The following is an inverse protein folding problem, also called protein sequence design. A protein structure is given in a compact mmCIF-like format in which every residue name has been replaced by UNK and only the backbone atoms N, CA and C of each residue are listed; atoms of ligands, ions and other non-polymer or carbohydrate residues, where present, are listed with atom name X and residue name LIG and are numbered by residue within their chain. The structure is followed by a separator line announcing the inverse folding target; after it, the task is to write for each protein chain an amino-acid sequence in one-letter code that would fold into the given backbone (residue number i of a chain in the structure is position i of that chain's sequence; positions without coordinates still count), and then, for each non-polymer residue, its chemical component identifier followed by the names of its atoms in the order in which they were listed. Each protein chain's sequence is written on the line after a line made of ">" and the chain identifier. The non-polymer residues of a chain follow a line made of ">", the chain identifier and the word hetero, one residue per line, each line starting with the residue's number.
data_IF_232130956759
#
_entry.id   IF_232130956759
#
_cell.length_a   1.000
_cell.length_b   1.000
_cell.length_c   1.000
_cell.angle_alpha   90.00
_cell.angle_beta   90.00
_cell.angle_gamma   90.00
#
_symmetry.space_group_name_H-M   'P 1'
#
loop_
_entity.id
_entity.type
_entity.pdbx_description
1 polymer ?
#
# COMPACT_ATOMS: atom_id res chain seq x y z
N UNK A 1 20.12 13.40 14.55
CA UNK A 1 19.21 13.15 13.75
C UNK A 1 18.11 13.78 13.70
N UNK A 2 17.44 14.93 13.89
CA UNK A 2 15.86 14.95 13.79
C UNK A 2 16.76 16.51 12.56
N UNK A 3 17.41 16.92 13.43
CA UNK A 3 18.03 18.47 12.69
C UNK A 3 18.29 18.47 11.41
N UNK A 4 19.37 16.98 11.00
CA UNK A 4 19.51 17.18 9.51
C UNK A 4 18.05 16.42 8.60
N UNK A 5 17.62 15.92 9.35
CA UNK A 5 16.15 15.65 8.23
C UNK A 5 15.58 16.46 7.94
N UNK A 6 14.96 17.26 9.49
CA UNK A 6 14.56 18.52 8.76
C UNK A 6 15.06 19.00 7.76
N UNK A 7 16.33 19.89 7.61
CA UNK A 7 16.81 20.14 6.34
C UNK A 7 16.95 19.59 5.62
N UNK A 8 16.98 18.44 5.60
CA UNK A 8 16.86 17.58 3.93
C UNK A 8 15.20 17.78 4.01
N UNK A 9 14.25 17.95 4.37
CA UNK A 9 12.65 17.44 3.96
C UNK A 9 12.40 19.27 4.00
N UNK A 10 12.84 20.28 4.11
CA UNK A 10 13.25 21.80 3.27
C UNK A 10 13.38 21.92 2.49
N UNK A 11 14.75 21.17 1.83
CA UNK A 11 15.54 21.67 0.72
C UNK A 11 14.76 20.49 -0.67
N UNK A 12 14.55 18.98 -0.14
CA UNK A 12 13.79 17.87 -0.85
C UNK A 12 12.16 17.53 -0.33
N UNK A 13 11.51 18.43 -0.23
CA UNK A 13 9.93 18.07 0.46
C UNK A 13 9.13 16.59 -0.13
N UNK A 14 8.77 15.79 -0.07
CA UNK A 14 8.37 14.95 -0.10
C UNK A 14 6.65 15.79 -0.43
N UNK A 15 6.27 15.37 -1.67
CA UNK A 15 5.13 16.24 -2.09
C UNK A 15 3.92 15.04 -2.57
N UNK A 16 2.84 14.96 -2.08
CA UNK A 16 1.70 14.01 -2.94
C UNK A 16 1.53 13.96 -3.98
N UNK A 17 1.37 12.65 -4.69
CA UNK A 17 1.50 12.77 -6.51
C UNK A 17 0.26 13.06 -6.84
N UNK A 18 -0.89 13.34 -6.05
CA UNK A 18 -2.75 13.72 -6.66
C UNK A 18 -2.42 15.44 -6.00
N UNK A 19 -2.57 15.65 -4.47
CA UNK A 19 -2.85 16.86 -4.03
C UNK A 19 -1.88 17.62 -3.79
N UNK A 20 -0.59 17.35 -4.28
CA UNK A 20 1.23 17.73 -3.66
C UNK A 20 1.03 18.33 -2.47
N UNK A 21 0.13 18.21 -1.28
CA UNK A 21 0.52 18.53 -0.06
C UNK A 21 2.17 17.50 0.58
N UNK A 22 2.67 18.45 1.34
CA UNK A 22 3.94 17.69 1.79
C UNK A 22 3.59 16.40 2.92
N UNK A 23 4.98 15.82 3.03
CA UNK A 23 4.90 14.90 4.06
C UNK A 23 4.52 13.59 3.09
N UNK A 24 4.02 13.44 2.32
CA UNK A 24 3.75 12.16 1.74
C UNK A 24 3.55 11.52 0.16
N UNK A 25 4.36 10.52 -0.52
CA UNK A 25 4.32 10.63 -1.94
C UNK A 25 2.62 10.19 -2.38
N UNK A 26 1.87 9.46 -1.30
CA UNK A 26 0.85 9.80 -1.47
C UNK A 26 0.08 9.77 -0.35
N UNK A 27 -1.04 10.83 -0.25
CA UNK A 27 -1.70 11.11 1.04
C UNK A 27 -2.81 10.09 1.30
N UNK A 28 -2.87 9.71 2.80
CA UNK A 28 -4.53 9.37 3.20
C UNK A 28 -5.46 9.89 2.51
N UNK A 29 -5.91 11.07 2.48
CA UNK A 29 -7.19 11.59 1.59
C UNK A 29 -6.93 11.47 0.49
N UNK A 30 -6.06 11.41 -0.28
CA UNK A 30 -6.27 11.31 -2.19
C UNK A 30 -6.30 9.80 -2.07
N UNK A 31 -5.90 9.07 -1.21
CA UNK A 31 -5.58 7.19 -1.35
C UNK A 31 -7.08 7.02 -0.93
N UNK A 32 -7.65 6.95 -0.24
CA UNK A 32 -9.02 7.14 0.27
C UNK A 32 -10.32 7.89 -0.42
N UNK A 33 -9.74 8.75 -1.23
CA UNK A 33 -10.52 9.24 -2.36
C UNK A 33 -10.07 8.45 -3.73
N UNK A 34 -9.46 7.82 -3.39
CA UNK A 34 -9.14 6.95 -5.29
C UNK A 34 -10.34 6.35 -5.63
N UNK A 35 -10.85 5.67 -6.70
CA UNK A 35 -11.75 5.20 -6.96
C UNK A 35 -11.77 3.55 -6.89
N UNK A 36 -12.50 2.90 -6.27
CA UNK A 36 -12.91 1.88 -5.95
C UNK A 36 -12.42 0.48 -7.05
N UNK A 37 -12.19 -0.35 -7.24
CA UNK A 37 -12.05 -0.89 -8.67
C UNK A 37 -13.57 -1.80 -8.53
N UNK A 38 -13.75 -2.00 -10.21
CA UNK A 38 -14.94 -1.86 -10.44
C UNK A 38 -15.26 -3.04 -11.27
N UNK A 39 -14.63 -3.86 -11.79
CA UNK A 39 -14.06 -4.81 -12.44
C UNK A 39 -14.82 -6.18 -11.39
N UNK A 40 -15.69 -6.87 -12.24
CA UNK A 40 -15.87 -8.58 -11.41
C UNK A 40 -14.65 -8.82 -11.78
N UNK A 41 -14.53 -9.97 -9.99
CA UNK A 41 -13.49 -10.57 -9.68
C UNK A 41 -14.20 -12.11 -8.60
N UNK A 42 -13.45 -13.12 -8.80
CA UNK A 42 -13.55 -14.02 -7.99
C UNK A 42 -14.26 -13.57 -6.49
N UNK A 43 -15.02 -14.31 -5.92
CA UNK A 43 -15.69 -13.80 -4.64
C UNK A 43 -14.30 -13.76 -3.21
N UNK A 44 -13.07 -14.18 -3.73
CA UNK A 44 -11.82 -14.22 -2.63
C UNK A 44 -11.06 -13.99 -3.05
N UNK A 45 -10.94 -12.39 -4.02
CA UNK A 45 -10.19 -11.34 -4.64
C UNK A 45 -10.83 -10.34 -4.12
N UNK A 46 -10.42 -9.59 -3.32
CA UNK A 46 -10.71 -8.24 -3.07
C UNK A 46 -9.80 -6.90 -3.30
N UNK A 47 -9.87 -6.62 -4.26
CA UNK A 47 -9.19 -5.41 -5.57
C UNK A 47 -10.17 -3.94 -4.43
N UNK A 48 -9.02 -2.83 -4.16
CA UNK A 48 -9.14 -2.38 -2.97
C UNK A 48 -9.65 -1.04 -4.24
N UNK A 49 -9.01 -0.95 -5.17
CA UNK A 49 -8.56 0.85 -6.50
C UNK A 49 -8.62 0.22 -7.98
N UNK A 50 -9.52 0.83 -8.64
CA UNK A 50 -8.98 1.11 -10.16
C UNK A 50 -7.49 1.01 -10.18
N UNK A 51 -6.66 0.18 -10.55
CA UNK A 51 -5.59 0.25 -10.93
C UNK A 51 -5.07 1.26 -12.67
N UNK A 52 -6.27 1.57 -13.06
CA UNK A 52 -5.99 2.83 -14.24
C UNK A 52 -5.66 4.10 -13.85
N UNK A 53 -6.67 4.19 -12.55
CA UNK A 53 -6.39 5.69 -11.68
C UNK A 53 -5.02 5.63 -11.82
N UNK A 54 -4.63 7.25 -12.26
CA UNK A 54 -2.77 7.55 -12.45
C UNK A 54 -2.24 7.14 -11.17
N UNK A 55 -3.07 8.22 -9.97
CA UNK A 55 -2.41 8.19 -8.70
C UNK A 55 -2.03 6.27 -8.10
N UNK A 56 -2.85 5.90 -8.22
CA UNK A 56 -2.72 4.22 -7.82
C UNK A 56 -1.63 4.10 -8.60
N UNK A 57 -2.17 3.70 -9.82
CA UNK A 57 -0.33 3.27 -10.66
C UNK A 57 0.28 3.74 -10.67
N UNK A 58 0.73 5.28 -10.16
CA UNK A 58 1.98 5.54 -10.16
C UNK A 58 2.61 5.28 -8.15
N UNK A 59 1.92 5.22 -7.17
CA UNK A 59 2.13 4.54 -6.04
C UNK A 59 2.64 3.73 -6.35
N UNK A 60 1.93 2.38 -6.56
CA UNK A 60 2.00 1.12 -6.74
C UNK A 60 3.45 1.28 -8.20
N UNK A 61 3.99 1.74 -8.72
CA UNK A 61 4.74 1.94 -9.17
C UNK A 61 6.20 2.51 -8.63
N UNK A 62 6.06 3.51 -8.05
CA UNK A 62 7.38 4.00 -6.83
C UNK A 62 7.30 3.33 -5.83
N UNK A 63 6.34 2.55 -5.37
CA UNK A 63 6.64 1.38 -4.33
C UNK A 63 7.55 0.35 -4.88
N UNK A 64 7.24 0.05 -6.18
CA UNK A 64 8.00 -0.92 -6.55
C UNK A 64 9.75 -0.93 -7.30
N UNK A 65 9.40 0.64 -7.75
CA UNK A 65 11.17 0.51 -8.68
C UNK A 65 12.05 1.91 -8.36
N UNK A 66 11.14 2.64 -7.45
CA UNK A 66 11.64 3.98 -7.25
C UNK A 66 11.89 3.93 -5.57
N UNK A 67 12.36 2.89 -5.08
CA UNK A 67 12.39 2.65 -3.28
C UNK A 67 11.96 3.73 -2.18
N UNK A 68 10.07 4.03 -2.83
CA UNK A 68 9.33 4.69 -2.45
C UNK A 68 8.78 3.67 -1.31
N UNK A 69 9.38 3.01 0.09
CA UNK A 69 9.15 2.18 0.85
C UNK A 69 7.77 2.86 1.77
N UNK A 70 7.75 3.84 2.31
CA UNK A 70 6.92 4.61 3.12
C UNK A 70 5.14 4.40 2.25
N UNK A 71 5.26 4.61 0.90
CA UNK A 71 4.09 4.25 0.52
C UNK A 71 3.22 2.50 1.34
N UNK A 72 4.01 1.86 1.75
CA UNK A 72 3.72 0.08 2.07
C UNK A 72 2.85 0.73 3.40
N UNK A 73 3.11 1.34 4.44
CA UNK A 73 2.55 2.35 5.52
C UNK A 73 1.32 2.25 4.91
N UNK A 74 0.97 3.64 3.95
CA UNK A 74 -0.43 4.18 3.68
C UNK A 74 -0.90 2.71 2.99
N UNK A 75 -0.98 1.95 1.87
CA UNK A 75 -1.39 0.73 1.68
C UNK A 75 -1.88 -0.23 2.88
N UNK A 76 -0.70 -0.60 3.91
CA UNK A 76 -1.24 -1.00 4.91
C UNK A 76 -2.57 -0.60 5.86
N UNK A 77 -2.60 0.69 5.88
CA UNK A 77 -3.80 0.99 7.01
C UNK A 77 -5.23 0.69 6.22
N UNK A 78 -5.08 1.10 4.78
CA UNK A 78 -6.08 0.82 4.21
C UNK A 78 -6.50 -0.88 4.10
N UNK A 79 -5.55 -1.44 3.72
CA UNK A 79 -5.54 -2.86 3.59
C UNK A 79 -5.54 -3.94 4.79
N UNK A 80 -5.38 -3.12 5.84
CA UNK A 80 -5.69 -3.94 6.89
C UNK A 80 -7.08 -3.67 7.59
N UNK A 81 -7.79 -2.33 7.24
CA UNK A 81 -9.38 -2.34 7.74
C UNK A 81 -10.12 -2.90 6.51
N UNK A 82 -9.63 -3.41 5.09
CA UNK A 82 -10.33 -4.52 4.58
C UNK A 82 -10.20 -5.92 5.16
N UNK A 83 -9.28 -6.24 5.85
CA UNK A 83 -8.68 -7.25 6.11
C UNK A 83 -9.41 -7.54 7.40
N UNK A 84 -9.69 -7.24 8.38
CA UNK A 84 -10.56 -6.90 9.68
C UNK A 84 -12.26 -7.17 9.32
N UNK A 85 -12.62 -6.30 8.19
CA UNK A 85 -13.62 -6.63 7.52
C UNK A 85 -14.02 -8.17 7.19
N UNK A 86 -13.25 -8.43 6.11
CA UNK A 86 -13.45 -9.80 6.07
C UNK A 86 -13.12 -11.00 6.83
N UNK A 87 -12.51 -10.94 7.51
CA UNK A 87 -12.06 -11.80 8.30
C UNK A 87 -13.42 -11.94 9.59
N UNK A 88 -13.59 -10.85 10.00
CA UNK A 88 -14.82 -10.93 10.91
C UNK A 88 -16.06 -11.42 10.28
N UNK A 89 -16.44 -11.41 8.63
CA UNK A 89 -17.64 -12.16 8.18
C UNK A 89 -17.24 -13.68 7.92
N UNK A 90 -15.47 -13.92 7.91
CA UNK A 90 -15.50 -15.13 8.02
C UNK A 90 -15.93 -15.96 9.21
N UNK A 91 -15.50 -15.40 10.37
CA UNK A 91 -15.66 -15.61 11.19
C UNK A 91 -16.78 -16.08 12.01
N UNK A 92 -17.70 -15.41 11.68
CA UNK A 92 -19.21 -14.97 11.90
C UNK A 92 -20.28 -16.61 11.16
N UNK A 93 -19.56 -16.34 9.85
CA UNK A 93 -20.20 -17.20 8.80
C UNK A 93 -19.78 -18.95 8.85
N UNK A 94 -18.56 -18.88 9.19
CA UNK A 94 -17.53 -20.07 9.26
C UNK A 94 -16.61 -21.00 9.93
N UNK A 95 -16.91 -20.06 11.04
CA UNK A 95 -16.27 -20.16 12.69
C UNK A 95 -14.64 -20.10 11.87
N UNK A 96 -14.11 -19.22 11.01
CA UNK A 96 -12.77 -19.54 10.76
C UNK A 96 -11.79 -18.49 11.61
N UNK A 97 -11.19 -18.92 12.24
CA UNK A 97 -10.34 -18.95 13.55
C UNK A 97 -9.04 -18.73 13.11
N UNK A 98 -7.49 -18.19 14.02
CA UNK A 98 -6.45 -17.77 13.85
C UNK A 98 -5.75 -17.81 12.13
N UNK A 99 -6.03 -16.56 11.62
CA UNK A 99 -5.88 -16.71 10.25
C UNK A 99 -4.06 -16.35 10.16
N UNK A 100 -3.65 -16.83 9.22
CA UNK A 100 -2.57 -16.67 8.95
C UNK A 100 -2.31 -15.58 7.63
N UNK A 101 -1.54 -14.49 8.00
CA UNK A 101 -1.14 -13.50 6.93
C UNK A 101 0.31 -14.14 6.28
N UNK A 102 -0.54 -14.21 4.86
CA UNK A 102 1.37 -14.71 3.99
C UNK A 102 1.26 -13.76 2.43
N UNK A 103 2.71 -12.45 2.15
CA UNK A 103 2.77 -12.08 1.66
C UNK A 103 3.29 -12.90 0.73
N UNK A 104 2.44 -12.55 -0.45
CA UNK A 104 3.21 -13.20 -2.09
C UNK A 104 4.73 -12.66 -2.12
N UNK A 105 5.43 -13.93 -2.30
CA UNK A 105 7.08 -13.90 -2.14
C UNK A 105 7.47 -13.61 -3.45
N UNK A 106 8.73 -12.58 -3.89
CA UNK A 106 9.24 -11.63 -4.38
C UNK A 106 10.23 -13.34 -4.89
N UNK A 107 10.25 -13.32 -6.54
CA UNK A 107 11.44 -13.64 -7.07
C UNK A 107 13.05 -13.43 -6.36
N UNK A 108 14.38 -14.17 -6.47
CA UNK A 108 15.47 -13.72 -5.63
C UNK A 108 16.23 -12.87 -7.08
N UNK A 109 15.87 -12.56 -8.24
CA UNK A 109 16.47 -11.66 -8.91
C UNK A 109 15.47 -10.57 -8.90
N UNK A 110 14.12 -10.04 -8.47
CA UNK A 110 13.11 -9.09 -8.09
C UNK A 110 13.79 -8.75 -7.12
N UNK A 111 14.33 -9.33 -5.98
CA UNK A 111 14.75 -9.21 -4.87
C UNK A 111 15.85 -8.91 -4.55
N UNK A 112 16.83 -9.06 -5.09
CA UNK A 112 18.18 -8.29 -5.67
C UNK A 112 18.16 -7.48 -6.26
N UNK A 113 17.62 -6.69 -7.13
CA UNK A 113 16.55 -5.45 -7.63
C UNK A 113 16.71 -4.18 -7.39
N UNK A 114 15.92 -4.83 -5.94
CA UNK A 114 14.48 -3.76 -5.82
C UNK A 114 14.95 -3.99 -4.54
N UNK A 115 15.96 -4.46 -3.53
CA UNK A 115 16.10 -4.98 -2.04
C UNK A 115 14.90 -4.96 -1.12
N UNK A 116 13.94 -5.61 -1.38
CA UNK A 116 12.78 -5.49 -0.54
C UNK A 116 11.52 -6.21 -1.55
N UNK A 117 10.87 -6.87 -0.81
CA UNK A 117 9.53 -7.73 -1.00
C UNK A 117 8.18 -6.43 -0.54
N UNK A 118 7.70 -5.94 -1.20
CA UNK A 118 6.63 -5.06 -1.40
C UNK A 118 5.37 -5.66 -0.48
N UNK A 119 5.03 -6.56 -1.19
CA UNK A 119 4.01 -7.34 -0.14
C UNK A 119 4.40 -7.66 1.06
N UNK A 120 5.69 -8.15 1.58
CA UNK A 120 6.06 -8.25 2.90
C UNK A 120 5.72 -6.92 3.53
N UNK A 121 6.56 -5.96 3.06
CA UNK A 121 6.78 -4.65 3.57
C UNK A 121 5.66 -3.95 3.98
N UNK A 122 4.09 -4.30 3.49
CA UNK A 122 2.84 -4.17 3.53
C UNK A 122 2.20 -4.72 5.05
N UNK A 123 2.83 -6.04 5.20
CA UNK A 123 2.31 -7.03 6.30
C UNK A 123 3.51 -6.42 7.58
N UNK A 124 4.50 -5.57 7.57
CA UNK A 124 5.52 -5.19 8.52
C UNK A 124 4.83 -3.95 9.32
#
# INVERSE_FOLDING_TARGET
>A
MKFFNTILNVIFPVNCISCRKTGSDLCRECLLGSPAAERESANWIFPLFDYHHPPIKKSIWLLKYKGKKKLANTFAEIIYGKIIEELSELSMMSNFSNPILIPIPLSKKRYRERGYNQAQLICE
#
